data_IF_157858702950
#
_entry.id   IF_157858702950
#
_cell.length_a   1.000
_cell.length_b   1.000
_cell.length_c   1.000
_cell.angle_alpha   90.00
_cell.angle_beta   90.00
_cell.angle_gamma   90.00
#
_symmetry.space_group_name_H-M   'P 1'
#
loop_
_entity.id
_entity.type
_entity.pdbx_description
1 polymer ?
#
# COMPACT_ATOMS: atom_id res chain seq x y z
N UNK A 1 12.63 9.35 -3.43
CA UNK A 1 12.44 9.81 -2.53
C UNK A 1 12.35 11.29 -2.77
N UNK A 2 10.63 11.70 -2.54
CA UNK A 2 10.71 13.05 -2.60
C UNK A 2 11.68 13.85 -1.64
N UNK A 3 11.49 15.56 -2.16
CA UNK A 3 12.13 16.16 -0.90
C UNK A 3 11.37 17.57 -0.96
N UNK A 4 10.83 17.94 0.03
CA UNK A 4 9.83 19.42 0.54
C UNK A 4 10.87 20.68 1.02
N UNK A 5 11.23 21.53 0.49
CA UNK A 5 11.70 22.95 0.36
C UNK A 5 10.98 23.42 1.54
N UNK A 6 11.13 23.74 2.55
CA UNK A 6 10.01 24.90 3.20
C UNK A 6 11.10 26.21 3.74
N UNK A 7 10.63 27.10 3.23
CA UNK A 7 10.87 28.61 2.83
C UNK A 7 10.64 29.10 4.38
N UNK A 8 9.31 28.82 4.79
CA UNK A 8 8.89 29.46 6.13
C UNK A 8 8.98 28.58 7.39
N UNK A 9 9.37 29.18 8.40
CA UNK A 9 9.44 28.12 9.69
C UNK A 9 8.58 27.47 10.19
N UNK A 10 8.16 26.59 9.92
CA UNK A 10 7.48 25.60 10.49
C UNK A 10 7.05 25.92 12.44
N UNK A 11 6.06 26.20 12.86
CA UNK A 11 5.69 26.65 13.77
C UNK A 11 5.19 25.28 14.56
N UNK A 12 6.01 24.90 15.62
CA UNK A 12 6.01 23.38 16.41
C UNK A 12 5.52 23.16 17.59
N UNK A 13 4.66 22.23 17.47
CA UNK A 13 3.86 22.04 18.96
C UNK A 13 4.73 21.24 19.50
N UNK A 14 5.47 21.75 20.76
CA UNK A 14 6.39 20.82 21.31
C UNK A 14 6.04 19.68 22.13
N UNK A 15 6.19 18.51 22.09
CA UNK A 15 6.27 17.19 22.91
C UNK A 15 7.51 16.83 23.70
N UNK A 16 7.22 17.07 25.17
CA UNK A 16 8.54 16.66 25.40
C UNK A 16 9.46 15.54 25.36
N UNK A 17 9.13 14.71 25.07
CA UNK A 17 9.53 13.63 24.33
C UNK A 17 10.76 13.22 22.80
N UNK A 18 11.17 14.64 22.59
CA UNK A 18 11.67 14.24 21.24
C UNK A 18 11.03 14.08 20.07
N UNK A 19 9.89 13.74 19.84
CA UNK A 19 8.93 13.80 18.83
C UNK A 19 8.49 14.82 18.27
N UNK A 20 8.66 15.60 17.35
CA UNK A 20 7.86 16.47 16.93
C UNK A 20 7.06 16.24 15.84
N UNK A 21 5.73 15.98 16.06
CA UNK A 21 4.09 15.53 15.14
C UNK A 21 4.39 17.06 14.76
N UNK A 22 4.18 17.55 13.45
CA UNK A 22 3.67 18.52 12.80
C UNK A 22 2.24 18.21 12.71
N UNK A 23 1.65 18.87 13.71
CA UNK A 23 0.04 19.17 13.83
C UNK A 23 0.02 20.63 13.08
N UNK A 24 -0.14 20.64 12.27
CA UNK A 24 -0.16 21.98 11.36
C UNK A 24 -1.06 22.56 11.34
N UNK A 25 -1.21 23.61 11.77
CA UNK A 25 -2.68 24.33 12.17
C UNK A 25 -2.49 25.05 10.49
N UNK A 26 -1.88 24.26 9.83
CA UNK A 26 -1.85 24.73 8.14
C UNK A 26 -2.49 23.01 7.63
N UNK A 27 -3.32 22.78 7.46
CA UNK A 27 -3.92 21.52 7.05
C UNK A 27 -3.35 22.33 5.19
N UNK A 28 -3.73 23.23 5.00
CA UNK A 28 -3.07 24.11 3.81
C UNK A 28 -1.85 23.68 3.30
N UNK A 29 -0.95 23.78 4.56
CA UNK A 29 0.94 22.98 3.52
C UNK A 29 0.55 21.82 3.30
N UNK A 30 0.36 20.84 4.17
CA UNK A 30 0.17 19.90 3.77
C UNK A 30 -0.84 19.41 2.50
N UNK A 31 -1.60 19.93 2.28
CA UNK A 31 -2.29 19.83 1.79
C UNK A 31 -2.17 20.47 0.16
N UNK A 32 -1.07 21.21 0.06
CA UNK A 32 -0.59 21.99 -0.77
C UNK A 32 0.71 20.86 -1.19
N UNK A 33 1.21 20.51 -0.22
CA UNK A 33 2.05 19.42 -0.30
C UNK A 33 2.04 18.32 -1.11
N UNK A 34 0.99 17.43 -0.67
CA UNK A 34 0.56 16.00 -0.87
C UNK A 34 -0.51 16.30 -1.24
N UNK A 35 -1.62 17.13 -1.83
CA UNK A 35 -2.76 16.85 -2.29
C UNK A 35 -3.80 15.82 -1.58
N UNK A 36 -3.43 15.41 -0.39
CA UNK A 36 -4.82 14.77 0.39
C UNK A 36 -4.99 15.43 1.36
N UNK A 37 -6.32 15.01 1.66
CA UNK A 37 -6.88 15.59 2.98
C UNK A 37 -6.32 14.84 3.98
N UNK A 38 -6.20 14.89 5.46
CA UNK A 38 -6.29 14.17 6.27
C UNK A 38 -4.80 13.26 6.60
N UNK A 39 -4.11 14.16 6.23
CA UNK A 39 -2.91 13.59 6.37
C UNK A 39 -1.69 14.60 6.89
N UNK A 40 -0.73 14.26 7.78
CA UNK A 40 0.24 14.52 8.61
C UNK A 40 1.78 14.37 8.12
N UNK A 41 2.72 15.52 8.09
CA UNK A 41 4.36 14.94 8.37
C UNK A 41 4.85 14.52 9.75
N UNK A 42 5.00 13.35 9.90
CA UNK A 42 5.79 12.98 11.04
C UNK A 42 7.35 13.02 11.11
N UNK A 43 8.33 14.20 11.76
CA UNK A 43 9.39 14.56 11.34
C UNK A 43 10.13 13.69 12.13
N UNK A 44 11.17 13.42 11.54
CA UNK A 44 12.59 12.96 12.88
C UNK A 44 13.68 13.84 12.84
N UNK A 45 13.91 14.42 13.78
CA UNK A 45 14.95 15.85 13.66
C UNK A 45 16.58 15.56 13.70
N UNK A 46 16.78 14.35 12.99
CA UNK A 46 18.24 14.00 13.23
C UNK A 46 18.06 14.09 11.64
N UNK A 47 19.53 15.02 11.10
CA UNK A 47 19.41 15.53 9.80
C UNK A 47 20.02 14.17 9.33
N UNK A 48 19.54 13.82 7.99
CA UNK A 48 20.29 13.50 6.96
C UNK A 48 22.00 13.77 7.31
N UNK A 49 22.85 12.64 7.71
CA UNK A 49 24.68 12.91 7.06
C UNK A 49 25.58 11.97 6.02
N UNK A 50 25.42 12.94 4.84
CA UNK A 50 25.80 12.95 3.80
C UNK A 50 25.04 12.58 2.42
N UNK A 51 25.01 12.63 1.10
CA UNK A 51 24.73 13.01 0.04
C UNK A 51 22.89 11.88 0.17
N UNK A 52 21.97 12.53 0.00
CA UNK A 52 21.07 11.69 -0.05
C UNK A 52 20.38 10.31 -1.15
N UNK A 53 21.28 10.46 -2.39
CA UNK A 53 21.49 9.66 -3.18
C UNK A 53 22.33 8.49 -2.99
N UNK A 54 23.08 8.46 -1.67
CA UNK A 54 23.51 7.16 -0.98
C UNK A 54 23.20 7.32 -0.03
N UNK A 55 21.89 7.29 0.48
CA UNK A 55 21.43 7.21 1.92
C UNK A 55 20.94 5.70 1.63
N UNK A 56 21.57 5.02 2.48
CA UNK A 56 20.93 3.80 2.77
C UNK A 56 20.30 3.54 3.79
N UNK A 57 18.47 3.76 3.04
CA UNK A 57 17.76 3.52 4.23
C UNK A 57 17.71 2.40 4.98
N UNK A 58 17.86 1.03 4.18
CA UNK A 58 18.20 -0.20 5.70
C UNK A 58 19.30 -0.08 6.01
N UNK A 59 20.01 0.94 6.88
CA UNK A 59 20.81 1.19 8.07
C UNK A 59 19.99 1.64 9.12
N UNK A 60 20.64 1.86 10.18
CA UNK A 60 19.84 1.72 11.36
C UNK A 60 20.02 3.44 11.25
N UNK A 61 18.57 3.84 11.72
CA UNK A 61 18.50 4.95 11.74
C UNK A 61 18.71 5.73 13.24
N UNK A 62 19.52 6.87 12.39
CA UNK A 62 19.76 7.81 14.21
C UNK A 62 18.27 8.46 14.69
N UNK A 63 18.08 7.84 14.96
CA UNK A 63 16.47 8.82 16.02
C UNK A 63 17.11 9.28 17.08
N UNK A 64 17.22 10.75 17.20
CA UNK A 64 17.42 11.47 18.49
C UNK A 64 16.05 10.64 19.68
N UNK A 65 16.32 9.66 19.81
CA UNK A 65 15.45 9.70 21.08
C UNK A 65 16.39 9.13 22.32
N UNK A 66 16.26 10.15 23.20
CA UNK A 66 17.83 9.91 24.57
C UNK A 66 18.55 9.47 24.47
N UNK A 67 19.48 9.21 24.67
CA UNK A 67 21.19 8.98 24.73
C UNK A 67 21.33 7.22 25.48
N UNK A 68 19.63 6.59 25.04
CA UNK A 68 20.12 5.04 26.30
C UNK A 68 19.64 3.95 25.72
N UNK A 69 19.72 4.06 24.18
CA UNK A 69 19.89 2.93 23.27
C UNK A 69 21.44 2.70 22.52
N UNK A 70 22.31 1.78 22.75
CA UNK A 70 22.91 1.66 21.88
C UNK A 70 23.13 1.53 20.20
N UNK A 71 24.04 2.30 19.33
CA UNK A 71 23.32 2.47 17.91
C UNK A 71 22.98 1.52 16.99
N UNK A 72 23.59 0.59 17.39
CA UNK A 72 23.25 -1.12 16.86
C UNK A 72 22.65 -1.75 17.07
N UNK A 73 21.08 -1.23 17.97
CA UNK A 73 19.86 -1.57 18.20
C UNK A 73 18.52 -0.47 18.02
N UNK A 74 18.81 0.16 17.54
CA UNK A 74 17.76 1.16 17.25
C UNK A 74 17.14 0.27 15.71
N UNK A 75 15.99 0.24 15.39
CA UNK A 75 15.29 0.04 14.03
C UNK A 75 15.56 0.63 13.45
N UNK A 76 15.92 0.05 12.21
CA UNK A 76 15.47 0.61 10.64
C UNK A 76 14.65 1.39 10.48
N UNK A 77 14.49 2.74 10.28
CA UNK A 77 13.36 3.33 9.14
C UNK A 77 11.94 2.47 8.81
N UNK A 78 12.42 2.43 7.93
CA UNK A 78 11.63 1.05 7.10
C UNK A 78 11.33 -0.11 7.74
N UNK A 79 11.92 -0.88 9.15
CA UNK A 79 11.62 -1.76 9.93
C UNK A 79 10.22 -1.06 10.92
N UNK A 80 10.49 0.07 11.02
CA UNK A 80 9.53 0.69 11.63
C UNK A 80 8.41 1.43 11.24
N UNK A 81 8.35 1.55 9.94
CA UNK A 81 7.52 1.96 8.55
C UNK A 81 6.50 0.33 8.39
N UNK A 82 7.24 -0.50 7.58
CA UNK A 82 6.49 -1.93 7.86
C UNK A 82 5.90 -2.19 8.77
N UNK A 83 6.32 -2.19 9.92
CA UNK A 83 5.55 -2.68 11.31
C UNK A 83 4.25 -1.39 11.31
N UNK A 84 4.50 -0.63 11.64
CA UNK A 84 3.63 0.84 11.89
C UNK A 84 1.96 0.23 10.92
N UNK A 85 2.38 0.38 9.43
CA UNK A 85 1.13 -0.31 8.89
C UNK A 85 0.72 -1.63 8.74
N UNK A 86 1.55 -2.51 9.04
CA UNK A 86 1.13 -3.89 9.66
C UNK A 86 -0.16 -3.29 10.63
N UNK A 87 0.23 -2.88 11.51
CA UNK A 87 -0.71 -2.58 12.61
C UNK A 87 -2.01 -1.47 12.29
N UNK A 88 -1.35 -0.61 11.51
CA UNK A 88 -2.72 -0.08 10.93
C UNK A 88 -3.63 -0.57 9.84
N UNK A 89 -3.04 -1.61 9.25
CA UNK A 89 -4.03 -3.02 8.59
C UNK A 89 -4.87 -3.16 9.39
N UNK A 90 -4.60 -3.41 11.03
CA UNK A 90 -5.50 -4.04 11.95
C UNK A 90 -6.17 -2.84 12.47
N UNK A 91 -5.92 -1.78 12.53
CA UNK A 91 -6.48 -0.53 13.28
C UNK A 91 -6.11 -0.25 14.16
N UNK A 92 -4.70 -0.48 14.67
CA UNK A 92 -4.42 -0.10 15.91
C UNK A 92 -3.23 1.10 15.68
N UNK A 93 -2.86 1.70 14.72
CA UNK A 93 -1.86 2.51 13.90
C UNK A 93 -2.08 3.52 12.76
N UNK A 94 -1.66 4.75 13.18
CA UNK A 94 -1.72 5.57 11.76
C UNK A 94 -1.00 5.16 10.49
N UNK A 95 -1.72 5.01 9.65
CA UNK A 95 -1.18 4.39 8.04
C UNK A 95 0.19 5.76 7.53
N UNK A 96 1.12 4.98 7.15
CA UNK A 96 2.00 5.51 6.67
C UNK A 96 1.80 5.68 4.95
N UNK A 97 1.81 6.67 4.27
CA UNK A 97 1.80 6.70 2.92
C UNK A 97 3.08 7.00 2.62
N UNK A 98 4.22 7.09 2.63
CA UNK A 98 5.61 7.85 2.07
C UNK A 98 6.03 8.08 3.29
N UNK A 99 7.72 7.77 2.25
CA UNK A 99 8.74 8.14 3.54
C UNK A 99 8.96 9.32 2.28
N UNK A 100 9.51 10.62 2.99
CA UNK A 100 9.66 11.72 2.39
C UNK A 100 11.34 12.72 2.95
N UNK A 101 11.84 13.45 2.54
CA UNK A 101 12.76 14.29 2.69
C UNK A 101 12.52 15.59 2.93
N UNK A 102 12.60 15.99 4.22
CA UNK A 102 12.34 17.60 4.38
C UNK A 102 13.23 18.65 4.94
N UNK A 103 13.62 19.28 3.20
CA UNK A 103 14.98 20.38 3.58
C UNK A 103 14.38 21.55 4.05
N UNK A 104 15.43 21.57 5.19
CA UNK A 104 15.63 22.94 6.48
C UNK A 104 16.34 23.47 6.51
N UNK A 105 16.64 25.09 6.26
CA UNK A 105 18.04 25.69 6.79
C UNK A 105 19.11 24.61 6.39
N UNK A 106 19.20 24.21 5.01
CA UNK A 106 20.36 23.40 4.48
C UNK A 106 20.71 21.66 4.47
N UNK A 107 19.77 21.16 5.32
CA UNK A 107 19.69 19.78 5.79
C UNK A 107 18.47 19.28 5.61
N UNK A 108 18.90 17.76 5.12
CA UNK A 108 17.77 17.42 5.18
C UNK A 108 17.48 15.95 6.53
N UNK A 109 15.92 16.25 6.45
CA UNK A 109 15.00 15.48 7.74
C UNK A 109 14.42 14.52 7.20
N UNK A 110 14.54 13.08 7.52
CA UNK A 110 13.59 12.38 7.15
C UNK A 110 12.26 12.87 7.54
N UNK A 111 11.32 12.69 6.78
CA UNK A 111 9.97 12.35 7.29
C UNK A 111 8.92 11.68 6.66
N UNK A 112 7.76 11.18 7.48
CA UNK A 112 6.80 10.38 7.01
C UNK A 112 5.17 10.87 6.78
N UNK A 113 4.58 10.63 5.56
CA UNK A 113 3.53 11.39 5.49
C UNK A 113 2.45 10.12 5.90
N UNK A 114 1.37 10.26 7.27
CA UNK A 114 0.64 9.73 7.63
C UNK A 114 -0.41 10.00 7.32
N UNK A 115 -1.49 9.70 8.48
CA UNK A 115 -2.76 9.45 8.92
C UNK A 115 -2.66 10.98 9.72
N UNK A 116 -3.41 11.79 9.47
CA UNK A 116 -3.91 12.91 10.56
C UNK A 116 -4.98 12.08 11.73
N UNK A 117 -4.49 12.21 13.14
CA UNK A 117 -5.42 11.96 13.73
C UNK A 117 -5.99 13.17 14.80
N UNK A 118 -5.42 14.28 14.21
CA UNK A 118 -6.09 15.56 14.84
C UNK A 118 -4.92 15.46 16.11
N UNK A 119 -5.77 16.58 17.31
CA UNK A 119 -5.03 16.94 18.10
C UNK A 119 -5.36 15.38 19.43
N UNK A 120 -4.30 15.40 20.17
CA UNK A 120 -4.64 14.38 21.37
C UNK A 120 -5.35 14.95 22.35
N UNK A 121 -6.43 14.92 22.29
CA UNK A 121 -7.20 15.72 22.68
C UNK A 121 -7.24 14.63 24.60
N UNK A 122 -7.42 13.57 24.95
CA UNK A 122 -7.93 12.67 25.87
C UNK A 122 -6.48 11.73 25.84
N UNK A 123 -5.96 11.54 27.29
CA UNK A 123 -4.73 10.39 27.59
C UNK A 123 -6.13 8.79 27.62
N UNK A 124 -5.51 8.67 26.53
CA UNK A 124 -6.20 6.79 26.80
C UNK A 124 -5.66 6.78 28.01
N UNK A 125 -7.15 5.64 28.51
CA UNK A 125 -7.00 5.01 29.67
C UNK A 125 -5.58 3.78 29.70
N UNK A 126 -5.30 3.87 30.76
CA UNK A 126 -4.41 2.96 31.25
C UNK A 126 -4.55 1.34 30.72
N UNK A 127 -6.13 0.75 31.14
CA UNK A 127 -6.74 -0.43 30.87
C UNK A 127 -6.82 -0.86 29.09
N UNK A 128 -6.84 0.23 28.67
CA UNK A 128 -6.93 0.47 26.94
C UNK A 128 -5.61 0.59 25.94
N UNK A 129 -4.88 1.43 26.55
CA UNK A 129 -3.41 1.07 26.23
C UNK A 129 -2.69 -0.15 26.19
N UNK A 130 -3.04 -0.79 27.81
CA UNK A 130 -2.81 -2.76 27.70
C UNK A 130 -3.42 -3.29 26.51
N UNK A 131 -4.75 -3.33 26.27
CA UNK A 131 -5.27 -3.61 25.42
C UNK A 131 -4.70 -3.71 24.32
N UNK A 132 -4.27 -2.43 23.26
CA UNK A 132 -3.98 -2.05 22.27
C UNK A 132 -2.60 -2.45 22.04
N UNK A 133 -1.28 -2.53 23.62
CA UNK A 133 -0.49 -2.97 23.37
C UNK A 133 -0.48 -4.58 23.28
N UNK A 134 -1.11 -5.55 23.83
CA UNK A 134 -1.58 -6.44 23.70
C UNK A 134 -1.90 -7.23 22.39
N UNK A 135 -2.73 -6.76 21.53
CA UNK A 135 -3.10 -6.83 20.22
C UNK A 135 -1.79 -6.35 19.51
N UNK A 136 -0.93 -5.61 19.49
CA UNK A 136 0.27 -5.38 18.66
C UNK A 136 0.77 -6.71 18.87
N UNK A 137 1.52 -6.97 20.27
CA UNK A 137 2.41 -8.05 20.31
C UNK A 137 1.41 -9.08 19.57
N UNK A 138 0.33 -9.88 19.43
CA UNK A 138 -0.29 -11.12 18.67
C UNK A 138 0.21 -10.59 17.42
N UNK A 139 -0.31 -9.76 16.80
CA UNK A 139 0.54 -8.79 15.16
C UNK A 139 1.62 -9.43 14.95
N UNK A 140 3.01 -8.95 16.31
CA UNK A 140 3.83 -9.38 16.03
C UNK A 140 4.23 -11.08 16.03
N UNK A 141 3.72 -11.34 16.52
CA UNK A 141 3.93 -13.14 17.22
C UNK A 141 3.35 -13.55 15.72
N UNK A 142 2.24 -12.77 14.53
CA UNK A 142 2.09 -13.45 13.33
C UNK A 142 2.60 -13.01 12.91
N UNK A 143 3.07 -11.89 12.49
CA UNK A 143 3.78 -11.27 11.23
C UNK A 143 5.48 -11.52 11.35
N UNK A 144 6.16 -11.41 12.37
CA UNK A 144 7.37 -11.62 12.81
C UNK A 144 8.15 -10.11 13.48
N UNK A 145 7.34 -9.67 14.04
CA UNK A 145 8.37 -8.70 15.02
C UNK A 145 7.99 -8.36 15.89
N UNK A 146 9.16 -7.95 16.88
CA UNK A 146 9.38 -7.88 18.51
C UNK A 146 9.95 -6.40 18.93
N UNK A 147 9.22 -6.28 20.03
CA UNK A 147 10.07 -4.98 20.64
C UNK A 147 11.02 -5.58 21.77
N UNK A 148 12.05 -4.91 22.56
CA UNK A 148 12.98 -5.28 23.44
C UNK A 148 12.33 -4.06 24.75
N UNK A 149 11.61 -2.87 24.17
CA UNK A 149 11.30 -2.06 25.25
C UNK A 149 9.96 -2.33 25.97
N UNK A 150 10.13 -2.85 27.19
CA UNK A 150 8.89 -3.29 27.97
C UNK A 150 7.82 -1.92 28.53
N UNK A 151 8.69 -0.40 28.44
CA UNK A 151 8.01 0.73 28.57
C UNK A 151 7.37 1.75 26.98
N UNK A 152 6.66 0.82 26.58
CA UNK A 152 6.09 1.14 25.42
C UNK A 152 4.41 1.86 25.82
N UNK A 153 4.21 1.57 26.84
CA UNK A 153 2.42 1.97 27.25
C UNK A 153 2.65 3.14 28.41
N UNK A 154 3.60 4.19 27.93
CA UNK A 154 3.37 5.18 27.93
C UNK A 154 2.46 5.90 27.57
N UNK A 155 1.48 6.86 27.88
CA UNK A 155 0.17 7.96 27.47
C UNK A 155 0.83 8.14 26.18
N UNK A 156 2.17 9.26 26.03
CA UNK A 156 3.16 9.85 24.90
C UNK A 156 2.35 8.86 24.12
N UNK A 157 2.98 7.97 23.93
CA UNK A 157 2.85 7.38 22.71
C UNK A 157 1.71 6.62 21.81
N UNK A 158 0.25 7.08 22.39
CA UNK A 158 -0.90 6.75 22.09
C UNK A 158 -1.15 8.44 21.77
N UNK A 159 -2.51 8.43 20.27
CA UNK A 159 -3.44 9.43 20.37
C UNK A 159 -4.65 8.69 20.12
N UNK A 160 -5.35 9.42 20.59
CA UNK A 160 -6.60 8.67 20.49
C UNK A 160 -6.53 6.84 21.10
N UNK A 161 -7.09 5.64 20.18
CA UNK A 161 -7.04 4.41 20.34
C UNK A 161 -5.53 3.86 19.00
N UNK A 162 -4.62 4.78 18.70
CA UNK A 162 -3.84 4.55 18.03
C UNK A 162 -2.26 4.30 18.81
N UNK A 163 -1.60 3.87 18.47
CA UNK A 163 -0.40 3.46 18.86
C UNK A 163 0.82 4.21 17.69
N UNK A 164 1.57 4.97 17.80
CA UNK A 164 2.28 6.39 17.23
C UNK A 164 3.77 5.91 17.19
N UNK A 165 4.19 5.32 17.83
CA UNK A 165 5.54 5.32 18.18
C UNK A 165 6.19 3.62 17.98
N UNK A 166 6.65 3.74 16.66
CA UNK A 166 7.05 2.27 16.08
C UNK A 166 8.49 2.25 16.25
N UNK A 167 9.58 2.90 16.74
CA UNK A 167 10.80 3.17 16.39
C UNK A 167 11.61 1.94 17.29
N UNK A 168 10.77 1.53 18.49
CA UNK A 168 11.48 0.69 19.24
C UNK A 168 11.06 -0.98 18.89
N UNK A 169 10.74 -0.97 17.64
CA UNK A 169 10.35 -2.42 17.10
C UNK A 169 11.02 -2.72 16.27
N UNK A 170 11.05 -4.13 16.01
CA UNK A 170 12.21 -4.07 15.53
C UNK A 170 11.67 -5.91 14.32
N UNK A 171 11.22 -6.31 13.33
CA UNK A 171 12.06 -7.01 12.36
C UNK A 171 12.24 -8.21 12.65
N UNK A 172 12.02 -9.78 12.51
CA UNK A 172 12.76 -10.06 12.80
C UNK A 172 13.75 -10.83 11.61
N UNK A 173 14.83 -11.58 11.96
CA UNK A 173 15.92 -11.46 10.99
C UNK A 173 15.43 -12.44 9.30
N UNK A 174 14.34 -13.34 9.87
CA UNK A 174 13.90 -14.29 8.88
C UNK A 174 12.53 -13.66 8.04
N UNK A 175 11.98 -12.09 8.66
CA UNK A 175 10.95 -11.65 8.09
C UNK A 175 10.49 -12.02 6.47
N UNK A 176 11.56 -12.22 5.85
CA UNK A 176 11.17 -11.98 4.01
C UNK A 176 11.11 -12.97 4.23
N UNK A 177 11.51 -14.27 4.74
CA UNK A 177 11.29 -15.41 4.21
C UNK A 177 9.98 -15.81 5.01
N UNK A 178 9.52 -15.74 5.59
CA UNK A 178 7.83 -15.33 5.91
C UNK A 178 7.09 -14.61 5.70
N UNK A 179 7.27 -13.50 4.72
CA UNK A 179 6.34 -12.81 3.79
C UNK A 179 6.12 -13.68 2.72
N UNK A 180 7.02 -14.36 2.32
CA UNK A 180 7.37 -15.32 1.00
C UNK A 180 6.26 -16.51 1.72
N UNK A 181 7.05 -17.08 2.44
CA UNK A 181 6.28 -18.31 3.27
C UNK A 181 4.63 -17.95 3.21
N UNK A 182 3.73 -16.77 4.12
CA UNK A 182 2.59 -16.28 4.02
C UNK A 182 1.83 -16.24 2.52
N UNK A 183 2.46 -15.17 1.72
CA UNK A 183 2.06 -14.97 0.52
C UNK A 183 1.81 -16.67 -0.05
N UNK A 184 3.18 -17.92 -0.38
CA UNK A 184 2.45 -18.97 -0.95
C UNK A 184 1.38 -19.55 -0.01
N UNK A 185 0.90 -19.60 0.76
CA UNK A 185 0.04 -20.03 1.46
C UNK A 185 -1.01 -19.35 1.25
N UNK A 186 -1.28 -18.06 1.21
CA UNK A 186 -2.74 -17.36 1.04
C UNK A 186 -2.90 -17.29 -0.80
N UNK A 187 -1.80 -16.51 -1.34
CA UNK A 187 -2.49 -17.01 -2.87
C UNK A 187 -2.06 -18.03 -3.64
N UNK A 188 -1.82 -19.10 -2.76
CA UNK A 188 -1.92 -20.46 -3.80
C UNK A 188 -3.13 -20.65 -4.79
N UNK A 189 -2.72 -21.36 -6.04
CA UNK A 189 -3.53 -21.91 -7.04
C UNK A 189 -2.83 -22.97 -7.49
N UNK A 190 -3.73 -23.79 -7.14
CA UNK A 190 -3.15 -25.40 -7.59
C UNK A 190 -2.30 -25.41 -6.45
N UNK A 191 -0.65 -25.76 -7.06
CA UNK A 191 0.65 -26.41 -6.29
C UNK A 191 1.33 -25.25 -6.06
N UNK A 192 0.90 -23.45 -7.30
CA UNK A 192 2.12 -22.58 -7.08
C UNK A 192 1.09 -21.26 -6.47
N UNK A 193 1.34 -20.16 -6.76
CA UNK A 193 0.85 -19.15 -6.33
C UNK A 193 0.18 -18.43 -7.70
N UNK A 194 -1.01 -17.89 -7.78
CA UNK A 194 -1.45 -17.20 -8.96
C UNK A 194 -0.70 -16.55 -9.95
N UNK A 195 -0.22 -15.83 -9.08
CA UNK A 195 0.74 -13.85 -9.72
C UNK A 195 2.37 -14.83 -9.78
N UNK A 196 3.29 -14.25 -10.25
CA UNK A 196 5.00 -14.02 -10.12
C UNK A 196 5.14 -12.70 -8.51
N UNK A 197 5.76 -12.60 -8.17
CA UNK A 197 6.23 -11.72 -7.81
C UNK A 197 7.93 -11.52 -7.54
N UNK A 198 8.26 -11.19 -8.42
CA UNK A 198 9.88 -10.96 -8.99
C UNK A 198 10.93 -10.73 -8.00
N UNK A 199 10.04 -9.78 -7.91
CA UNK A 199 10.97 -8.78 -6.39
C UNK A 199 11.53 -9.53 -5.33
N UNK A 200 10.91 -10.83 -4.73
CA UNK A 200 10.42 -11.44 -3.88
C UNK A 200 11.25 -12.89 -4.33
N UNK A 201 11.18 -13.03 -5.74
CA UNK A 201 11.85 -14.76 -6.03
C UNK A 201 10.72 -15.78 -6.28
N UNK A 202 9.74 -15.06 -6.42
CA UNK A 202 8.31 -15.80 -6.42
C UNK A 202 7.82 -16.11 -7.71
N UNK A 203 7.90 -17.55 -8.16
CA UNK A 203 7.38 -17.82 -9.68
C UNK A 203 5.63 -18.24 -9.40
N UNK A 204 5.04 -18.26 -10.48
CA UNK A 204 3.51 -18.09 -10.55
C UNK A 204 3.28 -18.75 -11.24
N UNK A 205 1.58 -19.08 -11.26
CA UNK A 205 1.10 -20.32 -12.15
C UNK A 205 1.46 -18.79 -13.88
N UNK A 206 1.25 -17.77 -13.29
CA UNK A 206 0.71 -16.50 -14.69
C UNK A 206 2.69 -16.28 -14.15
N UNK A 207 2.84 -15.98 -15.91
CA UNK A 207 3.93 -14.95 -16.19
C UNK A 207 2.99 -13.69 -16.36
N UNK A 208 3.52 -12.56 -15.23
CA UNK A 208 3.42 -11.22 -15.11
C UNK A 208 3.45 -10.57 -15.83
N UNK A 209 5.41 -10.22 -16.28
CA UNK A 209 5.77 -9.39 -17.01
C UNK A 209 5.29 -9.74 -18.29
N UNK A 210 5.41 -11.28 -18.46
CA UNK A 210 5.11 -11.30 -20.00
C UNK A 210 4.09 -11.08 -20.70
N UNK A 211 2.83 -11.13 -19.48
CA UNK A 211 1.55 -10.66 -19.84
C UNK A 211 1.58 -8.94 -19.71
N UNK A 212 1.99 -8.29 -19.37
CA UNK A 212 2.34 -6.44 -19.53
C UNK A 212 3.30 -6.36 -20.99
N UNK A 213 3.68 -7.15 -21.48
CA UNK A 213 4.44 -7.07 -22.44
C UNK A 213 3.46 -7.00 -23.80
N UNK A 214 2.62 -8.57 -23.68
CA UNK A 214 1.63 -8.79 -24.36
C UNK A 214 0.38 -8.08 -24.46
N UNK A 215 -0.53 -7.73 -23.21
CA UNK A 215 -1.01 -6.77 -23.03
C UNK A 215 -1.06 -5.11 -23.50
N UNK A 216 0.12 -4.83 -24.16
CA UNK A 216 0.84 -3.31 -24.44
C UNK A 216 0.41 -2.92 -23.01
N UNK A 217 -0.08 -2.65 -22.00
CA UNK A 217 0.16 -1.52 -20.81
C UNK A 217 1.37 -1.04 -20.71
N UNK A 218 2.40 -1.07 -21.17
CA UNK A 218 3.26 -0.03 -21.22
C UNK A 218 2.90 1.37 -22.08
N UNK A 219 1.93 1.08 -23.14
CA UNK A 219 1.48 2.33 -23.84
C UNK A 219 0.41 2.72 -23.31
N UNK A 220 -0.16 2.72 -22.23
CA UNK A 220 -1.09 3.18 -21.67
C UNK A 220 -0.49 4.35 -20.54
N UNK A 221 -1.04 5.64 -20.77
CA UNK A 221 -1.01 6.13 -19.43
C UNK A 221 -1.46 6.56 -18.26
N UNK A 222 -0.90 5.55 -16.98
CA UNK A 222 -1.28 5.93 -15.48
C UNK A 222 -1.08 7.32 -14.80
N UNK A 223 -0.71 8.18 -15.17
CA UNK A 223 -0.10 8.94 -14.67
C UNK A 223 -1.28 9.87 -13.96
N UNK A 224 -1.43 10.25 -12.79
CA UNK A 224 -2.49 10.91 -11.83
C UNK A 224 -3.83 9.75 -12.01
N UNK A 225 -3.77 9.13 -12.61
CA UNK A 225 -4.64 8.22 -12.74
C UNK A 225 -5.36 7.47 -11.60
N UNK A 226 -6.79 7.10 -11.40
CA UNK A 226 -7.60 6.30 -9.77
C UNK A 226 -7.61 5.02 -10.74
N UNK A 227 -7.24 3.81 -9.88
CA UNK A 227 -7.05 2.50 -10.41
C UNK A 227 -7.69 1.46 -9.53
N UNK A 228 -8.76 0.29 -10.18
CA UNK A 228 -9.18 -0.40 -9.37
C UNK A 228 -9.01 -1.89 -9.83
N UNK A 229 -8.57 -2.94 -9.33
CA UNK A 229 -7.81 -4.01 -9.83
C UNK A 229 -8.24 -4.85 -8.44
N UNK A 230 -10.17 -5.23 -9.54
CA UNK A 230 -10.91 -6.61 -8.92
C UNK A 230 -10.39 -8.11 -9.42
N UNK A 231 -10.44 -8.74 -8.16
CA UNK A 231 -9.23 -10.22 -8.23
C UNK A 231 -7.82 -9.31 -7.97
N UNK A 232 -7.69 -8.99 -7.44
CA UNK A 232 -5.98 -8.75 -7.43
C UNK A 232 -4.86 -9.18 -7.22
N UNK A 233 -5.12 -10.59 -6.53
CA UNK A 233 -4.34 -11.22 -6.31
C UNK A 233 -3.39 -10.98 -5.12
N UNK A 234 -2.32 -11.17 -6.05
CA UNK A 234 -1.11 -10.81 -4.85
C UNK A 234 -0.35 -9.33 -5.45
N UNK A 235 -1.30 -8.67 -6.04
CA UNK A 235 -1.24 -7.09 -5.93
C UNK A 235 -0.29 -6.50 -7.26
N UNK A 236 0.11 -8.01 -8.50
CA UNK A 236 0.78 -7.41 -9.37
C UNK A 236 0.83 -6.36 -10.10
N UNK A 237 -0.75 -6.15 -10.18
CA UNK A 237 -1.33 -5.10 -11.70
C UNK A 237 -1.31 -3.34 -10.77
N UNK A 238 -1.52 -3.89 -9.36
CA UNK A 238 -1.78 -2.86 -8.38
C UNK A 238 -0.38 -2.10 -8.10
N UNK A 239 0.42 -2.75 -7.91
CA UNK A 239 2.18 -2.29 -7.99
C UNK A 239 2.63 -1.59 -9.83
N UNK A 240 2.31 -2.45 -10.56
CA UNK A 240 2.49 -2.13 -11.62
C UNK A 240 2.12 -0.71 -11.96
N UNK A 241 0.98 -0.46 -11.88
CA UNK A 241 -0.03 0.89 -11.92
C UNK A 241 0.75 2.16 -11.14
N UNK A 242 1.01 1.68 -9.71
CA UNK A 242 1.69 2.75 -8.96
C UNK A 242 3.29 3.49 -9.46
N UNK A 243 3.66 1.97 -10.08
CA UNK A 243 5.29 2.82 -10.61
C UNK A 243 4.75 3.05 -11.90
N UNK A 244 3.77 3.24 -12.59
CA UNK A 244 3.28 4.11 -13.82
C UNK A 244 2.77 5.58 -13.64
N UNK A 245 2.59 5.76 -12.21
CA UNK A 245 2.39 7.02 -11.85
C UNK A 245 0.77 7.55 -11.44
N UNK A 246 0.24 6.22 -11.36
CA UNK A 246 -1.31 5.77 -10.98
C UNK A 246 -1.21 6.85 -9.54
N UNK A 247 -2.12 7.77 -9.38
CA UNK A 247 -2.13 8.67 -7.81
C UNK A 247 -3.13 8.06 -6.95
N UNK A 248 -4.11 7.29 -7.39
CA UNK A 248 -4.66 6.19 -6.59
C UNK A 248 -5.07 4.86 -6.86
N UNK A 249 -4.51 3.33 -6.26
CA UNK A 249 -4.99 2.10 -6.58
C UNK A 249 -5.53 1.51 -5.65
N UNK A 250 -6.57 0.76 -5.98
CA UNK A 250 -7.18 -0.62 -5.03
C UNK A 250 -7.54 -1.65 -5.53
N UNK A 251 -6.91 -2.38 -4.99
CA UNK A 251 -6.89 -3.61 -4.92
C UNK A 251 -7.58 -5.00 -4.19
N UNK A 252 -9.12 -5.42 -4.73
CA UNK A 252 -10.14 -5.91 -4.54
C UNK A 252 -9.62 -7.52 -4.39
N UNK A 253 -9.94 -8.21 -3.45
CA UNK A 253 -9.88 -10.18 -3.54
C UNK A 253 -10.21 -10.85 -2.13
N UNK A 254 -10.04 -11.28 -1.70
CA UNK A 254 -11.10 -11.93 -0.93
C UNK A 254 -10.32 -11.94 0.16
N UNK A 255 -10.42 -11.75 1.43
CA UNK A 255 -9.84 -11.32 2.64
C UNK A 255 -8.37 -11.64 2.77
N UNK A 256 -8.45 -13.14 3.15
CA UNK A 256 -7.02 -13.68 2.86
C UNK A 256 -5.85 -13.60 1.47
N UNK A 257 -6.60 -12.96 0.63
CA UNK A 257 -5.57 -12.75 -0.13
C UNK A 257 -5.09 -11.35 -0.51
N UNK A 258 -6.18 -10.80 -0.23
CA UNK A 258 -6.11 -9.12 -0.12
C UNK A 258 -5.11 -8.79 1.47
N UNK A 259 -4.93 -9.29 2.06
CA UNK A 259 -3.90 -9.41 3.15
C UNK A 259 -2.59 -9.75 2.76
N UNK A 260 -2.51 -10.76 1.84
CA UNK A 260 -1.21 -11.47 1.45
C UNK A 260 -0.66 -10.42 0.29
N UNK A 261 -1.36 -10.13 -0.42
CA UNK A 261 -1.16 -8.38 -1.59
C UNK A 261 -0.43 -6.64 -0.48
N UNK A 262 -1.68 -6.88 0.50
CA UNK A 262 -0.94 -5.68 1.33
C UNK A 262 0.36 -5.80 1.85
N UNK A 263 0.52 -7.09 2.82
CA UNK A 263 1.81 -7.36 3.06
C UNK A 263 3.08 -7.85 2.01
N UNK A 264 2.95 -8.09 0.94
CA UNK A 264 4.20 -7.90 0.01
C UNK A 264 4.35 -6.45 -0.34
N UNK A 265 3.30 -5.65 -0.80
CA UNK A 265 3.14 -4.36 -0.78
C UNK A 265 3.98 -3.86 -0.13
N UNK A 266 3.63 -4.13 1.43
CA UNK A 266 4.33 -3.05 2.51
C UNK A 266 5.54 -3.86 2.55
N UNK A 267 6.03 -4.45 2.61
CA UNK A 267 7.34 -4.98 2.37
C UNK A 267 8.26 -4.54 1.10
N UNK A 268 7.75 -4.55 0.25
CA UNK A 268 8.30 -3.64 -1.15
C UNK A 268 8.20 -2.29 -1.08
N UNK A 269 7.89 -1.42 -0.23
CA UNK A 269 7.56 0.04 0.18
C UNK A 269 6.36 0.60 -0.95
N UNK A 270 5.66 0.07 -0.80
CA UNK A 270 4.26 0.54 -1.95
C UNK A 270 2.99 0.72 -0.46
N UNK A 271 3.42 1.83 -0.55
CA UNK A 271 2.74 1.91 1.59
C UNK A 271 1.27 3.05 0.95
N UNK A 272 1.24 3.53 0.09
CA UNK A 272 0.31 3.78 -0.33
C UNK A 272 -1.03 2.92 -1.18
N UNK A 273 -0.49 2.23 -1.59
CA UNK A 273 -1.77 1.17 -2.59
C UNK A 273 -2.62 0.62 -1.14
N UNK A 274 -3.89 0.94 -1.81
CA UNK A 274 -4.98 0.22 -0.87
C UNK A 274 -5.34 -1.02 -1.29
N UNK A 275 -5.35 -2.28 0.00
CA UNK A 275 -6.20 -3.58 -0.66
C UNK A 275 -7.53 -4.05 0.44
N UNK A 276 -8.64 -4.07 -0.25
CA UNK A 276 -9.69 -4.42 0.41
C UNK A 276 -10.44 -5.76 0.50
N UNK A 277 -10.29 -6.42 1.45
CA UNK A 277 -11.02 -8.02 1.57
C UNK A 277 -12.36 -8.15 1.70
N UNK A 278 -12.69 -8.27 0.40
CA UNK A 278 -14.34 -8.05 0.01
C UNK A 278 -14.65 -9.51 -0.94
N UNK A 279 -15.61 -10.09 -0.62
CA UNK A 279 -16.27 -10.74 -1.53
C UNK A 279 -17.33 -9.76 -2.32
N UNK A 280 -17.28 -9.67 -3.41
CA UNK A 280 -17.89 -9.00 -4.90
C UNK A 280 -19.10 -9.70 -4.95
N UNK A 281 -20.48 -9.38 -4.60
CA UNK A 281 -21.51 -10.14 -5.27
C UNK A 281 -21.64 -9.23 -7.14
N UNK A 282 -22.33 -10.13 -8.01
CA UNK A 282 -22.19 -9.32 -9.59
C UNK A 282 -23.47 -8.61 -9.61
N UNK A 283 -24.27 -8.37 -9.24
CA UNK A 283 -25.59 -7.51 -9.41
C UNK A 283 -25.85 -6.35 -8.55
N UNK A 284 -24.14 -6.49 -7.32
CA UNK A 284 -24.54 -4.84 -6.54
C UNK A 284 -23.09 -3.76 -7.08
N UNK A 285 -24.41 -2.38 -7.19
CA UNK A 285 -23.69 -1.48 -7.23
C UNK A 285 -22.81 -0.92 -6.32
N UNK A 286 -21.41 -1.16 -6.05
CA UNK A 286 -20.46 -1.06 -5.28
C UNK A 286 -19.90 0.42 -5.59
N UNK A 287 -19.81 1.13 -4.24
CA UNK A 287 -19.30 2.75 -4.44
C UNK A 287 -17.54 2.03 -3.26
N UNK A 288 -16.63 2.31 -4.36
CA UNK A 288 -15.47 2.73 -3.71
C UNK A 288 -14.93 3.37 -2.85
N UNK A 289 -15.80 4.52 -3.25
CA UNK A 289 -15.45 5.87 -2.34
C UNK A 289 -14.55 7.14 -2.98
N UNK A 290 -14.21 6.74 -4.68
CA UNK A 290 -13.06 7.33 -5.31
C UNK A 290 -14.58 7.16 -7.16
N UNK A 291 -13.90 8.31 -7.88
CA UNK A 291 -13.18 8.35 -9.48
C UNK A 291 -13.20 7.64 -9.76
N UNK A 292 -13.39 6.25 -10.90
CA UNK A 292 -12.02 5.05 -10.94
C UNK A 292 -12.02 5.91 -12.87
N UNK A 293 -10.74 5.61 -12.94
CA UNK A 293 -10.45 6.01 -14.22
C UNK A 293 -10.44 4.60 -15.02
N UNK A 294 -9.41 3.80 -14.20
CA UNK A 294 -9.02 2.40 -15.27
C UNK A 294 -9.28 1.27 -13.53
N UNK A 295 -9.95 0.65 -14.65
CA UNK A 295 -10.27 -1.27 -14.10
C UNK A 295 -9.67 -2.34 -14.77
N UNK A 296 -8.61 -3.19 -13.86
CA UNK A 296 -8.13 -4.16 -14.85
C UNK A 296 -9.32 -5.12 -13.90
N UNK A 297 -9.82 -5.66 -14.87
CA UNK A 297 -10.97 -6.50 -14.67
C UNK A 297 -10.54 -7.97 -15.49
N UNK A 298 -9.93 -8.84 -14.98
CA UNK A 298 -8.56 -9.70 -15.64
C UNK A 298 -8.59 -10.90 -14.91
N UNK A 299 -9.17 -12.29 -16.23
CA UNK A 299 -9.67 -13.64 -15.47
C UNK A 299 -11.07 -13.75 -14.22
N UNK A 300 -11.81 -12.11 -14.16
CA UNK A 300 -12.77 -12.56 -13.38
C UNK A 300 -14.32 -12.40 -13.70
N UNK A 301 -14.19 -12.37 -15.21
CA UNK A 301 -15.63 -12.08 -15.85
C UNK A 301 -16.47 -13.52 -15.23
N UNK A 302 -16.34 -14.90 -15.07
CA UNK A 302 -16.60 -15.82 -14.94
C UNK A 302 -17.58 -15.94 -13.40
N UNK A 303 -17.13 -14.78 -12.58
CA UNK A 303 -17.53 -14.70 -11.59
C UNK A 303 -18.58 -13.46 -10.97
N UNK A 304 -18.31 -12.32 -11.97
CA UNK A 304 -19.26 -11.19 -11.59
C UNK A 304 -19.83 -10.94 -13.39
N UNK A 305 -20.10 -11.67 -14.35
CA UNK A 305 -19.75 -10.78 -15.08
C UNK A 305 -20.09 -9.73 -15.63
N UNK A 306 -21.14 -8.94 -15.98
CA UNK A 306 -21.11 -7.62 -16.62
C UNK A 306 -21.06 -6.49 -14.90
N UNK A 307 -20.78 -6.80 -14.25
CA UNK A 307 -21.25 -6.01 -13.06
C UNK A 307 -21.29 -4.60 -13.04
N UNK A 308 -22.26 -3.80 -12.39
CA UNK A 308 -23.12 -2.65 -12.52
C UNK A 308 -21.66 -1.22 -12.19
N UNK A 309 -20.79 -1.28 -11.47
CA UNK A 309 -20.13 -0.77 -11.02
C UNK A 309 -18.65 -0.72 -12.14
N UNK A 310 -18.69 -1.33 -12.85
CA UNK A 310 -17.86 -1.20 -14.76
C UNK A 310 -18.27 0.13 -15.04
N UNK A 311 -19.62 0.38 -15.25
CA UNK A 311 -20.07 1.19 -15.71
C UNK A 311 -19.37 3.02 -15.21
N UNK A 312 -18.48 3.24 -13.90
CA UNK A 312 -18.04 3.95 -13.08
C UNK A 312 -16.73 4.07 -13.65
N UNK A 313 -16.15 3.05 -14.45
CA UNK A 313 -15.06 3.47 -15.04
C UNK A 313 -14.81 4.47 -16.22
N UNK A 314 -13.77 4.84 -16.74
CA UNK A 314 -13.47 5.42 -18.17
C UNK A 314 -13.18 4.38 -18.96
N UNK A 315 -11.95 3.53 -18.17
CA UNK A 315 -11.43 2.39 -19.15
C UNK A 315 -11.42 1.12 -18.01
N UNK A 316 -11.47 0.51 -19.09
CA UNK A 316 -11.47 -1.13 -18.48
C UNK A 316 -10.54 -2.09 -19.32
N UNK A 317 -9.55 -2.50 -18.61
CA UNK A 317 -8.63 -3.39 -18.99
C UNK A 317 -9.49 -5.14 -18.75
N UNK A 318 -9.74 -5.76 -19.57
CA UNK A 318 -10.45 -7.19 -19.93
C UNK A 318 -10.06 -8.36 -20.02
N UNK A 319 -10.01 -9.22 -19.48
CA UNK A 319 -9.50 -10.03 -19.91
C UNK A 319 -10.53 -11.58 -19.84
N UNK A 320 -11.52 -11.73 -21.13
CA UNK A 320 -12.20 -12.70 -20.83
C UNK A 320 -11.67 -14.27 -20.71
N UNK A 321 -12.63 -14.73 -19.45
CA UNK A 321 -12.48 -15.96 -19.00
C UNK A 321 -13.99 -16.98 -18.50
N UNK A 322 -14.95 -16.25 -19.45
CA UNK A 322 -15.94 -16.66 -19.02
C UNK A 322 -16.58 -17.99 -19.71
N UNK A 323 -17.55 -18.45 -19.08
CA UNK A 323 -18.48 -19.47 -20.06
C UNK A 323 -19.52 -19.08 -20.94
N UNK A 324 -19.68 -17.65 -20.62
CA UNK A 324 -20.34 -17.18 -21.83
C UNK A 324 -19.29 -16.99 -23.22
N UNK A 325 -19.72 -16.75 -24.09
CA UNK A 325 -19.24 -16.59 -25.42
C UNK A 325 -18.78 -15.30 -25.59
N UNK A 326 -17.50 -15.23 -25.75
CA UNK A 326 -16.61 -13.48 -25.75
C UNK A 326 -17.09 -12.64 -26.47
N UNK A 327 -17.95 -12.69 -27.54
CA UNK A 327 -18.92 -12.05 -28.11
C UNK A 327 -20.02 -11.49 -27.90
N UNK A 328 -20.67 -12.25 -27.13
CA UNK A 328 -21.74 -11.90 -25.77
C UNK A 328 -21.39 -10.97 -24.75
N UNK A 329 -20.15 -11.37 -24.31
CA UNK A 329 -19.47 -10.27 -23.35
C UNK A 329 -18.89 -9.10 -24.03
N UNK A 330 -18.25 -9.11 -24.94
CA UNK A 330 -18.33 -7.51 -25.70
C UNK A 330 -19.17 -7.00 -25.82
N UNK A 331 -20.50 -7.03 -26.36
CA UNK A 331 -21.53 -6.76 -27.00
C UNK A 331 -22.08 -5.98 -25.53
N UNK A 332 -22.30 -6.46 -24.27
CA UNK A 332 -22.62 -6.30 -22.87
C UNK A 332 -21.95 -4.83 -22.73
N UNK A 333 -19.93 -5.41 -22.66
CA UNK A 333 -19.35 -3.92 -22.48
C UNK A 333 -19.54 -2.60 -23.42
N UNK A 334 -19.81 -3.18 -24.57
CA UNK A 334 -19.71 -1.91 -25.68
C UNK A 334 -21.07 -0.98 -25.68
N UNK A 335 -22.14 -1.63 -24.74
CA UNK A 335 -23.61 -0.03 -24.64
C UNK A 335 -22.64 0.83 -23.92
N UNK A 336 -21.98 0.39 -22.76
CA UNK A 336 -21.28 1.27 -21.96
C UNK A 336 -19.79 2.25 -22.26
N UNK A 337 -19.33 1.30 -23.39
CA UNK A 337 -18.08 2.05 -23.84
C UNK A 337 -17.69 1.49 -25.20
N UNK A 338 -18.29 2.76 -25.95
CA UNK A 338 -18.18 2.61 -27.39
C UNK A 338 -16.77 2.46 -28.10
N UNK A 339 -15.87 3.04 -27.55
CA UNK A 339 -14.83 2.51 -28.19
C UNK A 339 -14.11 1.40 -27.46
N UNK A 340 -13.13 0.50 -28.60
CA UNK A 340 -12.60 -0.78 -27.70
C UNK A 340 -11.89 -1.52 -28.67
N UNK A 341 -10.73 -1.64 -28.74
CA UNK A 341 -9.72 -2.28 -29.34
C UNK A 341 -8.73 -3.30 -28.69
N UNK A 342 -8.90 -4.70 -29.21
CA UNK A 342 -7.56 -6.07 -28.92
C UNK A 342 -6.67 -5.73 -29.11
N UNK A 343 -5.87 -6.12 -27.79
CA UNK A 343 -4.59 -5.83 -27.49
C UNK A 343 -3.44 -7.14 -27.90
N UNK A 344 -4.13 -8.47 -27.06
CA UNK A 344 -3.24 -9.32 -27.44
C UNK A 344 -3.95 -10.60 -27.21
N UNK A 345 -3.55 -11.69 -27.91
CA UNK A 345 -3.85 -13.08 -26.99
C UNK A 345 -2.97 -13.63 -25.92
N UNK A 346 -3.33 -13.64 -24.65
CA UNK A 346 -2.82 -14.10 -23.53
C UNK A 346 -2.35 -15.49 -23.05
N UNK A 347 -3.31 -16.63 -23.53
CA UNK A 347 -3.16 -18.01 -23.00
C UNK A 347 -2.23 -18.74 -22.79
N UNK A 348 -1.44 -19.22 -24.39
CA UNK A 348 -0.72 -20.02 -24.50
C UNK A 348 0.71 -19.57 -24.05
N UNK A 349 1.25 -18.11 -24.05
CA UNK A 349 2.09 -17.19 -23.81
C UNK A 349 2.86 -17.54 -22.62
N UNK A 350 1.62 -17.97 -22.02
CA UNK A 350 2.07 -17.30 -20.25
C UNK A 350 1.52 -19.06 -19.58
N UNK A 351 1.66 -19.61 -19.88
CA UNK A 351 1.92 -21.10 -19.34
C UNK A 351 -0.06 -21.56 -18.98
N UNK A 352 -0.88 -20.92 -19.49
CA UNK A 352 -1.88 -21.72 -19.56
C UNK A 352 -2.39 -22.04 -20.97
N UNK A 353 -3.28 -23.13 -20.91
CA UNK A 353 -4.07 -23.60 -21.74
C UNK A 353 -5.07 -23.11 -22.28
N UNK A 354 -5.31 -22.19 -22.11
CA UNK A 354 -6.49 -21.25 -22.19
C UNK A 354 -6.09 -20.34 -23.12
N UNK A 355 -7.16 -20.21 -24.12
CA UNK A 355 -6.61 -18.91 -25.63
C UNK A 355 -7.48 -18.09 -24.65
N UNK A 356 -6.72 -16.56 -24.11
CA UNK A 356 -7.78 -15.49 -23.16
C UNK A 356 -7.36 -14.21 -24.20
N UNK A 357 -8.41 -13.68 -24.69
CA UNK A 357 -7.98 -12.54 -25.42
C UNK A 357 -8.27 -11.08 -24.32
N UNK A 358 -7.38 -10.26 -24.23
CA UNK A 358 -7.20 -8.99 -23.62
C UNK A 358 -7.84 -7.97 -24.60
N UNK A 359 -9.15 -6.83 -24.44
CA UNK A 359 -9.65 -5.82 -25.09
C UNK A 359 -9.40 -4.91 -23.93
N UNK A 360 -9.60 -3.68 -24.43
CA UNK A 360 -9.30 -2.80 -24.04
C UNK A 360 -10.43 -1.71 -24.12
N UNK A 361 -11.52 -1.50 -23.21
CA UNK A 361 -12.49 -0.65 -23.37
C UNK A 361 -12.89 0.96 -23.40
N UNK A 362 -13.25 1.65 -23.71
CA UNK A 362 -13.21 3.40 -23.39
C UNK A 362 -14.11 3.76 -23.62
N UNK A 363 -14.70 4.69 -22.68
CA UNK A 363 -15.42 6.10 -22.87
C UNK A 363 -15.76 6.86 -24.25
N UNK A 364 -14.15 7.53 -23.93
CA UNK A 364 -13.79 8.36 -25.09
C UNK A 364 -12.45 8.19 -25.69
#
# INVERSE_FOLDING_TARGET
MRIFNLEEPLIYSYFRSGFYSFISRDMVLLQKITDRSGVCLKVFFNPLIGDIKDYNWGHPFLVASNNMAPRSERARLIDAVIIQNLCAWHGLAPRVYEIVGLSWEGKIYPALIVDDLGEASDMVEWDQRVKIMEAIKKIGDKYGFYTEYEDLGQARNFIKDKFVDFQAFKLKPDYRDQVIKRYKAKAKWSENTYQTVPELGIGGYRDNERRLELMQLNKLDFTGKSVLDIGCSGGFYCRYAKDRGASRVLGVDLQNVADAAFEVSNYLGYYDINYSGMKLEPNLDYNFGFSIDIIFYLSVYRYFGYAPFLKKAKMIIYEHNGDVPEEEAIKQFSKDFPKHWEVAITGRDTGSNDDRRTLIFAKE
#
